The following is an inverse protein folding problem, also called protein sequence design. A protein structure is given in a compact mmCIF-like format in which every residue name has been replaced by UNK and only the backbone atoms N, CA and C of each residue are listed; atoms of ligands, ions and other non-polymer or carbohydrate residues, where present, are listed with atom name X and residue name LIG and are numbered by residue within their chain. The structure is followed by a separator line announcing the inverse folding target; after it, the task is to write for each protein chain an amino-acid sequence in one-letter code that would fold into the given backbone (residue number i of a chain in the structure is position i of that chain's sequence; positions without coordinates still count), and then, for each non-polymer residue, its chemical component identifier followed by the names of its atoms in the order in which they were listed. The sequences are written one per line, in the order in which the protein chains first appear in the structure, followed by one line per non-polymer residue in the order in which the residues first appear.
data_IF_107235503993
#
_entry.id   IF_107235503993
#
_cell.length_a   1.000
_cell.length_b   1.000
_cell.length_c   1.000
_cell.angle_alpha   90.00
_cell.angle_beta   90.00
_cell.angle_gamma   90.00
#
_symmetry.space_group_name_H-M   'P 1'
#
loop_
_entity.id
_entity.type
_entity.pdbx_description
1 polymer ?
#
# COMPACT_ATOMS: atom_id res chain seq x y z
N UNK A 1 20.69 -28.07 10.85
CA UNK A 1 20.61 -26.91 10.00
C UNK A 1 19.97 -25.95 10.44
N UNK A 2 20.59 -24.29 10.69
CA UNK A 2 19.63 -23.70 11.60
C UNK A 2 18.68 -23.11 10.26
N UNK A 3 17.41 -22.69 11.07
CA UNK A 3 16.29 -21.84 10.04
C UNK A 3 16.37 -20.87 10.27
N UNK A 4 16.77 -20.20 9.62
CA UNK A 4 16.81 -18.75 9.08
C UNK A 4 15.27 -18.21 9.31
N UNK A 5 14.90 -17.87 10.76
CA UNK A 5 13.67 -17.21 10.73
C UNK A 5 13.98 -15.79 10.31
N UNK A 6 12.97 -15.84 9.01
CA UNK A 6 12.94 -14.58 8.32
C UNK A 6 13.00 -13.40 9.48
N UNK A 7 13.44 -12.18 9.78
CA UNK A 7 13.67 -11.59 10.84
C UNK A 7 12.34 -10.52 10.58
N UNK A 8 11.78 -10.74 9.24
CA UNK A 8 10.26 -10.19 8.80
C UNK A 8 9.62 -11.37 8.63
N UNK A 9 8.35 -11.48 9.35
CA UNK A 9 7.41 -12.87 9.85
C UNK A 9 6.99 -13.31 8.32
N UNK A 10 5.63 -14.15 8.26
CA UNK A 10 5.04 -14.34 7.36
C UNK A 10 4.90 -13.46 6.24
N UNK A 11 4.33 -14.32 4.93
CA UNK A 11 4.37 -13.38 3.97
C UNK A 11 3.19 -12.67 4.56
N UNK A 12 2.02 -12.90 4.83
CA UNK A 12 0.54 -13.35 5.33
C UNK A 12 0.49 -11.83 6.26
N UNK A 13 1.73 -11.93 7.48
CA UNK A 13 2.07 -10.92 8.31
C UNK A 13 2.16 -9.54 7.66
N UNK A 14 3.38 -9.75 7.13
CA UNK A 14 3.40 -8.88 6.31
C UNK A 14 2.48 -7.67 5.26
N UNK A 15 1.72 -8.87 4.66
CA UNK A 15 0.77 -8.11 3.85
C UNK A 15 -0.19 -7.48 4.98
N UNK A 16 -0.54 -7.92 5.95
CA UNK A 16 -1.83 -7.59 7.03
C UNK A 16 -0.89 -6.76 7.53
N UNK A 17 0.06 -6.24 7.81
CA UNK A 17 1.10 -5.16 8.48
C UNK A 17 0.80 -4.09 7.52
N UNK A 18 1.14 -4.38 5.89
CA UNK A 18 1.04 -2.93 4.79
C UNK A 18 -0.42 -2.45 4.90
N UNK A 19 -1.38 -3.54 4.64
CA UNK A 19 -2.61 -3.44 4.66
C UNK A 19 -2.87 -2.48 5.95
N UNK A 20 -2.58 -2.68 6.73
CA UNK A 20 -3.37 -2.01 8.31
C UNK A 20 -2.55 -0.31 8.43
N UNK A 21 -1.20 0.09 7.56
CA UNK A 21 -1.04 1.04 7.95
C UNK A 21 -1.51 1.79 5.96
N UNK A 22 -1.86 0.82 5.41
CA UNK A 22 -2.56 1.91 4.27
C UNK A 22 -3.89 2.55 4.89
N UNK A 23 -5.15 1.35 5.75
CA UNK A 23 -6.23 2.11 6.75
C UNK A 23 -6.13 3.16 7.20
N UNK A 24 -4.62 2.85 8.43
CA UNK A 24 -4.36 3.51 9.01
C UNK A 24 -3.86 5.36 8.72
N UNK A 25 -3.52 5.34 6.99
CA UNK A 25 -3.20 6.43 6.17
C UNK A 25 -4.47 7.41 5.43
N UNK A 26 -5.02 6.23 5.17
CA UNK A 26 -6.50 6.40 4.63
C UNK A 26 -7.13 7.22 5.51
N UNK A 27 -7.39 6.73 6.63
CA UNK A 27 -8.51 7.81 7.72
C UNK A 27 -7.54 8.42 8.45
N UNK A 28 -6.60 8.39 8.27
CA UNK A 28 -5.84 10.24 8.47
C UNK A 28 -6.24 11.11 7.60
N UNK A 29 -5.76 10.78 6.10
CA UNK A 29 -5.92 11.81 5.18
C UNK A 29 -7.79 12.00 5.43
N UNK A 30 -8.17 11.01 5.17
CA UNK A 30 -9.96 11.26 5.16
C UNK A 30 -10.26 12.20 6.51
N UNK A 31 -9.78 12.54 7.19
CA UNK A 31 -10.27 13.20 8.43
C UNK A 31 -9.37 14.92 8.20
N UNK A 32 -8.58 14.96 7.06
CA UNK A 32 -8.04 16.13 6.97
C UNK A 32 -8.63 17.46 6.05
N UNK A 33 -9.32 18.45 6.86
CA UNK A 33 -9.67 19.16 5.57
C UNK A 33 -8.82 19.89 4.44
N UNK A 34 -7.14 20.42 4.65
CA UNK A 34 -6.08 21.10 4.37
C UNK A 34 -5.61 20.00 3.64
N UNK A 35 -4.98 20.81 2.67
CA UNK A 35 -3.69 19.81 1.69
C UNK A 35 -2.52 20.77 1.92
N UNK A 36 -1.90 20.01 2.72
CA UNK A 36 -0.60 19.96 3.45
C UNK A 36 0.56 19.27 3.12
N UNK A 37 1.61 19.60 3.83
CA UNK A 37 2.98 18.58 3.67
C UNK A 37 2.66 17.11 3.98
N UNK A 38 2.13 17.17 5.26
CA UNK A 38 1.78 15.60 5.40
C UNK A 38 0.77 15.27 5.27
N UNK A 39 0.12 15.89 4.22
CA UNK A 39 -1.35 15.21 3.12
C UNK A 39 -0.16 14.24 1.91
N UNK A 40 0.89 14.99 1.56
CA UNK A 40 1.65 14.56 0.16
C UNK A 40 2.49 13.80 0.55
N UNK A 41 2.86 13.61 2.10
CA UNK A 41 3.39 12.24 2.60
C UNK A 41 2.53 11.04 3.32
N UNK A 42 1.59 11.23 3.21
CA UNK A 42 0.43 10.33 3.17
C UNK A 42 -0.11 9.29 2.43
N UNK A 43 0.00 10.40 1.00
CA UNK A 43 -0.69 9.83 -0.02
C UNK A 43 0.67 9.05 -0.76
N UNK A 44 2.02 9.47 -0.68
CA UNK A 44 3.19 8.54 -0.82
C UNK A 44 3.38 7.70 -0.20
N UNK A 45 2.67 7.45 1.12
CA UNK A 45 3.15 6.06 1.93
C UNK A 45 2.57 5.15 1.14
N UNK A 46 0.99 5.63 1.19
CA UNK A 46 -0.12 4.90 0.48
C UNK A 46 0.64 4.14 -0.64
N UNK A 47 0.94 4.86 -1.57
CA UNK A 47 1.83 4.48 -2.47
C UNK A 47 2.99 3.55 -2.72
N UNK A 48 4.14 3.65 -1.85
CA UNK A 48 4.66 2.68 -1.03
C UNK A 48 4.36 1.44 -0.83
N UNK A 49 3.13 1.51 0.30
CA UNK A 49 2.71 0.69 0.86
C UNK A 49 1.58 -0.44 -0.44
N UNK A 50 0.99 0.24 -1.14
CA UNK A 50 0.45 -0.41 -2.57
C UNK A 50 1.71 -1.05 -3.13
N UNK A 51 2.65 -0.43 -3.45
CA UNK A 51 4.02 -1.27 -4.34
C UNK A 51 4.31 -2.23 -3.84
N UNK A 52 4.97 -2.48 -2.57
CA UNK A 52 5.42 -3.12 -1.59
C UNK A 52 4.34 -4.49 -1.24
N UNK A 53 3.12 -3.73 -0.98
CA UNK A 53 1.70 -5.11 -1.26
C UNK A 53 1.64 -5.94 -2.31
N UNK A 54 2.04 -5.49 -4.21
CA UNK A 54 1.97 -6.02 -4.99
C UNK A 54 2.83 -6.97 -4.71
N UNK A 55 4.32 -6.76 -4.53
CA UNK A 55 5.36 -7.49 -4.74
C UNK A 55 5.07 -8.91 -3.60
N UNK A 56 4.82 -8.26 -3.05
CA UNK A 56 4.27 -9.38 -1.83
C UNK A 56 3.28 -10.73 -1.84
N UNK A 57 2.33 -10.00 -2.61
CA UNK A 57 1.11 -10.82 -3.43
C UNK A 57 1.99 -11.88 -4.79
N UNK A 58 2.84 -10.71 -5.53
CA UNK A 58 3.47 -11.79 -6.48
C UNK A 58 4.75 -12.66 -5.79
N UNK A 59 5.03 -12.70 -4.98
CA UNK A 59 6.28 -13.83 -4.06
C UNK A 59 4.87 -14.91 -3.64
N UNK A 60 3.88 -14.24 -3.33
CA UNK A 60 3.11 -15.71 -2.54
C UNK A 60 2.51 -16.37 -3.97
N UNK A 61 2.20 -16.02 -4.81
CA UNK A 61 1.34 -16.48 -5.76
C UNK A 61 2.70 -16.99 -6.44
N UNK A 62 3.89 -16.67 -7.11
CA UNK A 62 5.49 -17.60 -7.31
C UNK A 62 5.39 -18.51 -6.30
N UNK A 63 5.51 -19.05 -5.33
CA UNK A 63 5.29 -19.88 -4.37
C UNK A 63 4.41 -20.91 -4.27
N UNK A 64 3.13 -20.31 -5.22
CA UNK A 64 2.49 -21.59 -5.24
C UNK A 64 2.72 -22.39 -6.86
N UNK A 65 2.89 -21.32 -7.28
CA UNK A 65 2.96 -21.59 -9.17
C UNK A 65 4.74 -22.95 -8.74
N UNK A 66 5.50 -22.29 -8.38
CA UNK A 66 6.79 -23.49 -7.91
C UNK A 66 5.68 -25.04 -7.42
N UNK A 67 5.50 -24.61 -6.81
CA UNK A 67 4.21 -26.09 -5.60
C UNK A 67 3.09 -26.78 -7.02
N UNK A 68 3.11 -25.88 -8.15
CA UNK A 68 2.25 -26.64 -9.23
C UNK A 68 0.86 -26.19 -8.61
N UNK A 69 0.83 -25.11 -8.20
CA UNK A 69 -0.83 -24.59 -7.86
C UNK A 69 -1.34 -23.79 -8.40
N UNK A 70 -1.16 -23.64 -10.14
CA UNK A 70 -1.57 -22.58 -10.96
C UNK A 70 -2.77 -21.91 -10.82
N UNK A 71 -4.29 -22.90 -10.36
CA UNK A 71 -5.58 -22.82 -10.25
C UNK A 71 -5.67 -21.31 -8.95
N UNK A 72 -4.84 -21.63 -7.74
CA UNK A 72 -5.06 -21.36 -6.87
C UNK A 72 -3.82 -19.71 -6.40
N UNK A 73 -2.61 -19.56 -7.50
CA UNK A 73 -1.87 -18.76 -7.46
C UNK A 73 -2.70 -17.73 -8.40
N UNK A 74 -3.32 -18.27 -9.28
CA UNK A 74 -4.43 -17.19 -10.65
C UNK A 74 -5.76 -16.07 -9.64
N UNK A 75 -6.64 -17.54 -8.72
CA UNK A 75 -7.89 -17.21 -7.87
C UNK A 75 -6.99 -16.33 -6.61
N UNK A 76 -5.82 -16.22 -6.29
CA UNK A 76 -5.39 -15.19 -5.21
C UNK A 76 -4.80 -14.21 -6.12
N UNK A 77 -4.13 -13.65 -7.23
CA UNK A 77 -3.57 -12.75 -8.02
C UNK A 77 -5.29 -11.62 -8.81
N UNK A 78 -6.16 -12.37 -9.14
CA UNK A 78 -7.57 -12.00 -9.13
C UNK A 78 -8.00 -11.60 -8.19
N UNK A 79 -7.91 -11.32 -6.78
CA UNK A 79 -8.01 -10.80 -5.67
C UNK A 79 -7.52 -9.49 -5.18
N UNK A 80 -6.46 -9.21 -6.12
CA UNK A 80 -5.65 -8.01 -5.93
C UNK A 80 -5.02 -7.20 -6.79
N UNK A 81 -6.06 -7.99 -8.54
CA UNK A 81 -6.23 -7.10 -9.39
C UNK A 81 -6.02 -5.40 -9.38
N UNK A 82 -6.86 -5.07 -8.48
CA UNK A 82 -6.94 -3.38 -8.09
C UNK A 82 -5.86 -2.80 -8.26
N UNK A 83 -5.13 -3.52 -7.24
CA UNK A 83 -3.59 -2.75 -7.02
C UNK A 83 -3.27 -1.95 -7.82
N UNK A 84 -2.69 -2.56 -9.28
CA UNK A 84 -1.82 -2.06 -10.15
C UNK A 84 -2.51 -0.51 -10.28
N UNK A 85 -3.44 -0.94 -10.92
CA UNK A 85 -4.29 0.46 -11.18
C UNK A 85 -4.70 1.60 -10.28
N UNK A 86 -5.10 1.38 -8.95
CA UNK A 86 -4.87 2.10 -8.28
C UNK A 86 -3.53 3.02 -8.37
N UNK A 87 -2.67 1.61 -7.72
CA UNK A 87 -1.45 2.65 -7.26
C UNK A 87 -0.82 3.80 -8.91
N UNK A 88 -1.32 2.90 -9.88
CA UNK A 88 -0.59 4.06 -11.08
C UNK A 88 -1.45 5.22 -11.04
N UNK A 89 -3.09 5.31 -10.53
CA UNK A 89 -3.27 6.37 -10.16
C UNK A 89 -3.05 7.16 -9.31
N UNK A 90 -2.85 6.48 -8.32
CA UNK A 90 -2.20 7.58 -7.39
C UNK A 90 -0.82 8.01 -7.30
N UNK A 91 -0.06 7.23 -8.76
CA UNK A 91 1.59 7.58 -9.06
C UNK A 91 0.84 8.92 -9.84
N UNK A 92 0.36 8.66 -10.74
CA UNK A 92 0.11 10.12 -11.78
C UNK A 92 -0.34 11.19 -10.71
N UNK A 93 -1.30 11.16 -9.91
CA UNK A 93 -1.98 12.34 -8.76
C UNK A 93 -0.07 13.03 -8.08
N UNK A 94 0.49 12.37 -7.69
CA UNK A 94 1.57 12.50 -6.53
C UNK A 94 2.49 13.21 -8.00
N UNK A 95 2.67 12.55 -9.33
CA UNK A 95 3.79 13.58 -9.81
C UNK A 95 3.17 14.41 -10.44
N UNK A 96 1.97 14.62 -10.83
CA UNK A 96 1.45 15.47 -11.74
C UNK A 96 1.20 16.36 -10.90
N UNK A 97 0.47 16.66 -9.47
CA UNK A 97 0.66 17.36 -8.41
C UNK A 97 -0.98 17.37 -8.48
N UNK A 98 -1.83 16.67 -9.39
CA UNK A 98 -3.15 16.86 -9.69
C UNK A 98 -4.24 16.30 -8.30
N UNK A 99 -4.10 17.27 -7.09
CA UNK A 99 -4.13 16.82 -5.64
C UNK A 99 -5.83 17.29 -5.67
N UNK A 100 -6.45 17.47 -6.73
CA UNK A 100 -7.86 17.82 -6.55
C UNK A 100 -8.71 16.11 -6.64
N UNK A 101 -8.06 15.08 -7.64
CA UNK A 101 -8.15 13.88 -8.03
C UNK A 101 -7.88 13.05 -6.93
N UNK A 102 -7.17 13.87 -5.38
CA UNK A 102 -7.05 12.86 -4.79
C UNK A 102 -7.88 12.25 -3.55
N UNK A 103 -9.13 13.03 -3.18
CA UNK A 103 -9.93 12.59 -2.53
C UNK A 103 -11.24 11.55 -3.47
N UNK A 104 -11.38 11.86 -4.58
CA UNK A 104 -12.12 10.67 -5.20
C UNK A 104 -11.04 9.44 -5.24
N UNK A 105 -10.23 9.16 -5.23
CA UNK A 105 -8.98 8.18 -5.71
C UNK A 105 -9.27 7.29 -4.26
N UNK A 106 -9.11 8.12 -3.16
CA UNK A 106 -9.42 8.02 -1.63
C UNK A 106 -10.30 7.20 -1.16
N UNK A 107 -11.36 7.89 -1.61
CA UNK A 107 -12.99 6.99 -1.61
C UNK A 107 -13.39 5.64 -2.49
N UNK A 108 -12.29 5.79 -3.73
CA UNK A 108 -12.23 4.32 -4.37
C UNK A 108 -11.43 3.18 -3.83
N UNK A 109 -10.39 3.79 -3.16
CA UNK A 109 -9.49 3.28 -2.59
C UNK A 109 -9.89 2.40 -1.58
N UNK A 110 -11.04 3.04 -0.16
CA UNK A 110 -11.34 2.86 1.24
C UNK A 110 -12.16 1.71 1.38
N UNK A 111 -12.77 1.18 0.14
CA UNK A 111 -13.55 0.23 -0.25
C UNK A 111 -12.82 -1.34 -0.41
N UNK A 112 -11.73 -1.22 -0.47
CA UNK A 112 -10.48 -2.23 -0.80
C UNK A 112 -10.06 -2.83 1.04
N UNK A 113 -10.07 -1.62 2.05
CA UNK A 113 -10.06 -1.48 3.48
C UNK A 113 -11.01 -2.08 4.50
N UNK A 114 -12.17 -1.94 3.93
CA UNK A 114 -13.75 -2.24 4.46
C UNK A 114 -12.90 -3.36 5.64
N UNK A 115 -12.50 -3.99 5.41
CA UNK A 115 -12.44 -5.30 6.23
C UNK A 115 -11.68 -4.80 7.42
N UNK A 116 -10.67 -3.34 7.22
CA UNK A 116 -10.04 -3.76 8.73
C UNK A 116 -10.92 -2.47 9.56
N UNK A 117 -10.89 -2.82 10.66
CA UNK A 117 -11.02 -1.92 12.01
C UNK A 117 -10.08 -0.96 12.19
N UNK A 118 -9.40 0.13 12.25
CA UNK A 118 -8.72 1.01 12.87
C UNK A 118 -8.96 1.59 14.01
N UNK A 119 -9.04 0.52 15.45
CA UNK A 119 -9.69 1.02 16.89
C UNK A 119 -8.53 1.12 17.50
N UNK A 120 -7.24 1.44 17.08
CA UNK A 120 -6.21 2.65 17.38
C UNK A 120 -5.12 2.65 16.37
N UNK A 121 -4.43 3.78 16.50
CA UNK A 121 -3.71 4.26 15.66
C UNK A 121 -2.23 3.76 16.05
N UNK A 122 -1.62 3.35 15.52
CA UNK A 122 -0.27 2.54 15.65
C UNK A 122 0.85 3.17 15.02
N UNK A 123 0.39 3.49 14.04
CA UNK A 123 1.86 4.27 12.92
C UNK A 123 2.01 5.85 13.50
N UNK A 124 3.46 6.52 13.50
CA UNK A 124 3.57 8.06 13.92
C UNK A 124 3.84 8.82 12.92
N UNK A 125 4.16 9.73 13.07
CA UNK A 125 4.70 10.86 12.15
C UNK A 125 5.87 10.60 11.12
N UNK A 126 6.65 9.74 11.96
CA UNK A 126 8.23 9.29 11.44
C UNK A 126 8.22 8.10 10.69
N UNK A 127 6.95 7.80 10.44
CA UNK A 127 6.25 6.53 9.46
C UNK A 127 6.59 7.59 7.58
N UNK A 128 5.83 8.15 7.54
CA UNK A 128 5.31 9.11 6.35
C UNK A 128 6.58 10.33 6.16
N UNK A 129 6.92 10.83 7.52
CA UNK A 129 7.55 12.30 6.92
C UNK A 129 8.75 12.16 5.82
N UNK A 130 8.72 13.01 4.79
CA UNK A 130 9.78 12.67 3.79
C UNK A 130 9.26 11.22 3.11
N UNK A 131 8.27 10.98 2.75
CA UNK A 131 7.55 9.71 2.01
C UNK A 131 7.35 10.42 0.67
N UNK A 132 6.63 11.98 0.50
CA UNK A 132 6.78 12.64 -0.66
C UNK A 132 8.13 12.63 -1.05
N UNK A 133 9.17 13.71 -0.79
CA UNK A 133 10.48 13.28 -0.95
C UNK A 133 11.38 12.24 -1.73
N UNK A 134 11.33 11.06 -1.29
CA UNK A 134 11.17 10.03 -1.46
C UNK A 134 11.00 9.59 -3.07
N UNK A 135 9.43 10.15 -2.91
CA UNK A 135 8.41 9.20 -3.93
C UNK A 135 9.31 10.15 -5.34
N UNK A 136 9.50 11.40 -4.96
CA UNK A 136 10.22 12.33 -6.30
C UNK A 136 11.74 11.94 -6.82
N UNK A 137 12.48 11.53 -5.49
CA UNK A 137 13.58 10.98 -6.01
C UNK A 137 13.06 9.31 -6.45
N UNK A 138 12.44 8.52 -6.19
CA UNK A 138 12.49 7.64 -6.97
C UNK A 138 11.57 7.43 -8.70
N UNK A 139 11.03 8.53 -8.63
CA UNK A 139 10.71 8.85 -9.94
C UNK A 139 11.69 9.52 -10.83
N UNK A 140 12.55 9.93 -10.51
CA UNK A 140 13.73 10.23 -10.97
C UNK A 140 15.03 9.87 -11.57
N UNK A 141 14.57 8.14 -11.00
CA UNK A 141 16.08 7.15 -11.26
C UNK A 141 15.13 6.61 -12.80
#
# INVERSE_FOLDING_TARGET
MSRLISTHGSPTTQRNRLRRTIAEALRTLMQKQTLDEETRDLAALIWFSLRALEANIDQSASAWEKRNYYIKADRFRAQWEWLTPMQRRLERILREELWELLPPLLADLSRYFDDITVNRRTRSKALWQGAYQRFLEEMRK
#
